data_IF_123913162286
#
_entry.id   IF_123913162286
#
_cell.length_a   1.000
_cell.length_b   1.000
_cell.length_c   1.000
_cell.angle_alpha   90.00
_cell.angle_beta   90.00
_cell.angle_gamma   90.00
#
_symmetry.space_group_name_H-M   'P 1'
#
loop_
_entity.id
_entity.type
_entity.pdbx_description
1 polymer ?
#
# COMPACT_ATOMS: atom_id res chain seq x y z
N UNK A 1 5.79 -3.52 -21.41
CA UNK A 1 4.86 -3.64 -20.17
C UNK A 1 3.62 -4.40 -21.15
N UNK A 2 3.27 -5.11 -21.31
CA UNK A 2 1.71 -5.07 -21.57
C UNK A 2 0.75 -5.04 -20.27
N UNK A 3 0.27 -4.04 -19.91
CA UNK A 3 -0.84 -3.74 -19.19
C UNK A 3 -1.89 -4.67 -19.46
N UNK A 4 -1.84 -5.99 -19.41
CA UNK A 4 -3.17 -6.80 -19.61
C UNK A 4 -4.13 -6.07 -18.59
N UNK A 5 -4.93 -5.50 -19.50
CA UNK A 5 -6.36 -5.03 -19.05
C UNK A 5 -6.56 -3.97 -17.98
N UNK A 6 -7.02 -2.81 -17.92
CA UNK A 6 -7.02 -2.21 -16.72
C UNK A 6 -7.28 -2.63 -15.30
N UNK A 7 -7.25 -3.93 -15.10
CA UNK A 7 -8.27 -4.26 -14.15
C UNK A 7 -6.93 -5.12 -13.17
N UNK A 8 -6.76 -4.65 -12.34
CA UNK A 8 -5.75 -5.58 -11.62
C UNK A 8 -6.07 -6.65 -11.49
N UNK A 9 -5.48 -7.80 -11.23
CA UNK A 9 -5.32 -8.97 -11.48
C UNK A 9 -4.78 -8.91 -9.77
N UNK A 10 -6.19 -9.65 -8.94
CA UNK A 10 -5.53 -10.36 -7.34
C UNK A 10 -4.58 -11.03 -7.92
N UNK A 11 -3.28 -11.38 -6.99
CA UNK A 11 -2.61 -12.12 -7.13
C UNK A 11 -2.38 -12.91 -5.15
N UNK A 12 -3.21 -14.29 -5.51
CA UNK A 12 -3.16 -14.83 -4.60
C UNK A 12 -1.81 -15.33 -3.85
N UNK A 13 -1.40 -14.74 -2.76
CA UNK A 13 -0.53 -15.04 -1.62
C UNK A 13 -0.36 -15.87 -0.54
N UNK A 14 0.63 -16.80 -0.13
CA UNK A 14 0.53 -17.58 0.83
C UNK A 14 -0.59 -18.24 1.40
N UNK A 15 -1.81 -18.86 0.37
CA UNK A 15 -2.78 -19.26 0.44
C UNK A 15 -3.25 -20.66 -0.22
N UNK A 16 -3.45 -21.54 -0.13
CA UNK A 16 -3.91 -23.22 0.01
C UNK A 16 -5.32 -23.50 0.67
N UNK A 17 -6.34 -22.81 -0.02
CA UNK A 17 -7.34 -23.97 0.48
C UNK A 17 -8.00 -23.61 1.62
N UNK A 18 -7.46 -23.12 2.83
CA UNK A 18 -8.24 -22.65 3.87
C UNK A 18 -8.37 -21.59 3.94
N UNK A 19 -9.86 -20.89 4.62
CA UNK A 19 -10.58 -19.45 4.63
C UNK A 19 -10.23 -19.35 5.64
N UNK A 20 -8.83 -18.55 5.35
CA UNK A 20 -8.18 -17.70 6.97
C UNK A 20 -8.56 -16.14 7.04
N UNK A 21 -8.28 -15.50 7.86
CA UNK A 21 -8.45 -13.96 7.35
C UNK A 21 -7.83 -13.47 6.11
N UNK A 22 -8.99 -12.93 5.20
CA UNK A 22 -8.55 -12.50 3.75
C UNK A 22 -8.06 -10.88 3.73
N UNK A 23 -6.64 -10.65 3.51
CA UNK A 23 -6.04 -9.57 3.56
C UNK A 23 -5.85 -9.00 1.74
N UNK A 24 -5.97 -7.89 2.11
CA UNK A 24 -5.46 -7.23 0.35
C UNK A 24 -4.55 -5.76 0.94
N UNK A 25 -3.56 -6.02 -0.24
CA UNK A 25 -2.38 -4.89 -0.14
C UNK A 25 -3.31 -4.25 -1.25
N UNK A 26 -3.65 -3.13 -1.22
CA UNK A 26 -4.22 -1.94 -2.09
C UNK A 26 -3.12 -0.68 -2.11
N UNK A 27 -2.81 -1.00 -3.53
CA UNK A 27 -2.41 0.14 -3.58
C UNK A 27 -1.44 0.31 -5.39
N UNK A 28 -0.37 1.23 -5.23
CA UNK A 28 0.19 1.60 -6.90
C UNK A 28 1.18 0.32 -7.43
N UNK A 29 2.57 0.81 -7.57
CA UNK A 29 3.93 0.07 -8.24
C UNK A 29 4.26 -0.96 -7.16
N UNK A 30 4.13 0.05 -6.19
CA UNK A 30 4.95 -0.08 -5.03
C UNK A 30 4.60 -1.42 -4.20
N UNK A 31 2.66 -1.60 -4.52
CA UNK A 31 2.57 -2.74 -3.45
C UNK A 31 2.10 -4.08 -4.97
N UNK A 32 2.20 -3.76 -6.28
CA UNK A 32 2.05 -4.31 -7.53
C UNK A 32 3.68 -5.13 -7.36
N UNK A 33 4.87 -5.18 -6.58
CA UNK A 33 5.97 -5.11 -6.16
C UNK A 33 7.16 -4.83 -7.11
N UNK A 34 7.18 -3.97 -8.15
CA UNK A 34 8.22 -3.02 -9.11
C UNK A 34 8.92 -3.24 -8.01
N UNK A 35 10.41 -3.62 -8.99
CA UNK A 35 11.63 -3.67 -9.05
C UNK A 35 12.23 -4.66 -7.53
N UNK A 36 11.61 -5.52 -7.56
CA UNK A 36 11.70 -6.52 -6.29
C UNK A 36 12.04 -8.02 -7.56
N UNK A 37 12.78 -8.44 -7.17
CA UNK A 37 14.10 -9.95 -7.44
C UNK A 37 12.80 -11.22 -7.24
N UNK A 38 12.69 -12.82 -7.75
CA UNK A 38 11.90 -13.67 -7.54
C UNK A 38 10.85 -13.87 -7.92
N UNK A 39 10.19 -13.11 -9.27
CA UNK A 39 9.15 -13.52 -9.75
C UNK A 39 7.59 -13.21 -8.58
N UNK A 40 7.47 -12.15 -8.02
CA UNK A 40 6.48 -11.72 -7.19
C UNK A 40 6.81 -12.18 -5.43
N UNK A 41 7.52 -12.98 -5.31
CA UNK A 41 8.30 -13.09 -4.08
C UNK A 41 8.49 -12.44 -3.21
N UNK A 42 9.21 -11.48 -3.64
CA UNK A 42 10.32 -10.23 -2.56
C UNK A 42 9.87 -8.88 -2.58
N UNK A 43 8.64 -8.77 -2.62
CA UNK A 43 8.01 -7.40 -2.44
C UNK A 43 6.86 -7.70 -1.13
N UNK A 44 6.78 -6.13 -0.42
CA UNK A 44 6.69 -6.47 0.94
C UNK A 44 5.75 -7.09 1.31
N UNK A 45 4.70 -7.13 0.43
CA UNK A 45 3.10 -7.84 1.73
C UNK A 45 3.22 -9.48 0.90
N UNK A 46 4.12 -10.03 -0.05
CA UNK A 46 4.40 -11.25 -0.38
C UNK A 46 5.09 -11.77 1.49
N UNK A 47 6.31 -11.00 1.26
CA UNK A 47 6.85 -10.98 2.75
C UNK A 47 6.33 -11.46 3.83
N UNK A 48 5.34 -10.26 3.86
CA UNK A 48 4.30 -10.36 5.17
C UNK A 48 3.57 -12.32 5.23
N UNK A 49 2.96 -12.32 4.06
CA UNK A 49 2.36 -13.34 3.57
C UNK A 49 3.04 -14.82 4.14
N UNK A 50 4.55 -14.72 3.47
CA UNK A 50 5.37 -15.96 4.04
C UNK A 50 5.36 -16.20 5.33
N UNK A 51 5.54 -15.32 6.28
CA UNK A 51 5.60 -14.88 7.33
C UNK A 51 4.47 -15.52 8.59
N UNK A 52 3.21 -15.12 8.02
CA UNK A 52 2.07 -14.92 8.56
C UNK A 52 1.86 -16.54 8.17
N UNK A 53 1.80 -17.49 7.17
CA UNK A 53 1.40 -18.92 6.91
C UNK A 53 0.20 -19.05 6.88
N UNK A 54 -0.18 -20.66 6.62
CA UNK A 54 -1.23 -20.80 6.06
C UNK A 54 -2.52 -20.63 6.52
N UNK A 55 -2.38 -19.52 7.99
CA UNK A 55 -4.01 -19.34 8.67
C UNK A 55 -4.58 -17.76 7.46
N UNK A 56 -3.70 -17.45 6.80
CA UNK A 56 -3.99 -16.25 6.05
C UNK A 56 -4.32 -15.92 4.54
N UNK A 57 -4.95 -15.52 4.14
CA UNK A 57 -5.02 -15.11 2.48
C UNK A 57 -4.55 -13.71 2.35
N UNK A 58 -3.45 -13.76 2.04
CA UNK A 58 -2.84 -12.02 1.46
C UNK A 58 -2.92 -11.97 -0.11
N UNK A 59 -4.01 -10.75 -0.91
CA UNK A 59 -4.29 -10.83 -2.10
C UNK A 59 -3.56 -8.94 -2.42
N UNK A 60 -3.06 -9.70 -3.25
CA UNK A 60 -2.52 -8.43 -4.22
C UNK A 60 -3.13 -7.63 -4.76
N UNK A 61 -3.94 -6.38 -4.71
CA UNK A 61 -4.27 -5.97 -5.33
C UNK A 61 -3.65 -4.16 -6.03
N UNK A 62 -2.37 -4.44 -6.23
CA UNK A 62 -1.68 -2.97 -6.68
C UNK A 62 -1.63 -2.94 -8.30
N UNK A 63 -1.59 -1.87 -8.26
CA UNK A 63 -1.65 -1.71 -10.01
C UNK A 63 -0.44 -0.40 -9.83
N UNK A 64 0.22 -0.99 -11.46
CA UNK A 64 1.34 -0.01 -11.41
C UNK A 64 0.77 0.76 -11.97
N UNK A 65 1.34 2.57 -11.35
CA UNK A 65 1.04 3.81 -12.04
C UNK A 65 -0.50 4.77 -11.15
N UNK A 66 -1.07 3.93 -10.59
CA UNK A 66 -2.19 4.05 -9.93
C UNK A 66 -1.72 5.53 -9.21
N UNK A 67 -2.97 6.06 -9.29
CA UNK A 67 -3.04 7.43 -7.89
C UNK A 67 -3.88 6.99 -7.40
N UNK A 68 -4.55 7.52 -5.88
CA UNK A 68 -4.77 7.64 -5.05
C UNK A 68 -6.62 7.73 -5.45
N UNK A 69 -6.15 9.25 -6.66
CA UNK A 69 -7.74 9.46 -7.15
C UNK A 69 -8.20 8.74 -8.22
N UNK A 70 -7.49 7.57 -8.75
CA UNK A 70 -8.18 6.32 -9.97
C UNK A 70 -8.75 5.67 -8.96
N UNK A 71 -8.60 5.04 -7.79
CA UNK A 71 -9.04 4.11 -6.97
C UNK A 71 -10.27 5.14 -6.12
N UNK A 72 -10.31 6.41 -5.52
CA UNK A 72 -11.41 7.17 -4.90
C UNK A 72 -12.26 7.22 -6.41
N UNK A 73 -12.28 7.19 -7.55
CA UNK A 73 -13.73 7.02 -8.28
C UNK A 73 -14.34 6.31 -8.27
N UNK A 74 -14.05 5.05 -7.39
CA UNK A 74 -14.87 3.42 -7.20
C UNK A 74 -14.82 2.92 -8.64
N UNK A 75 -15.83 1.72 -8.85
CA UNK A 75 -15.33 0.73 -9.64
C UNK A 75 -14.69 -0.57 -9.41
N UNK A 76 -15.42 -1.21 -10.14
CA UNK A 76 -14.68 -2.52 -9.57
C UNK A 76 -13.68 -3.12 -9.10
N UNK A 77 -12.20 -2.33 -8.81
CA UNK A 77 -10.92 -2.39 -8.11
C UNK A 77 -11.24 -2.42 -6.72
N UNK A 78 -12.14 -1.05 -6.19
CA UNK A 78 -12.07 -0.38 -4.93
C UNK A 78 -13.52 -1.74 -4.69
N UNK A 79 -14.04 -2.17 -5.16
CA UNK A 79 -15.55 -2.90 -5.18
C UNK A 79 -14.82 -3.98 -4.84
N UNK A 80 -13.66 -4.45 -5.48
CA UNK A 80 -13.00 -6.03 -4.96
C UNK A 80 -12.16 -5.59 -3.73
N UNK A 81 -11.75 -4.81 -3.25
CA UNK A 81 -10.78 -4.77 -1.82
C UNK A 81 -11.60 -4.44 -0.92
N UNK A 82 -13.32 -3.85 -0.68
CA UNK A 82 -14.26 -3.94 0.13
C UNK A 82 -14.49 -5.45 0.76
N UNK A 83 -14.62 -6.66 -0.88
CA UNK A 83 -14.49 -7.69 -0.16
C UNK A 83 -13.49 -8.27 0.89
N UNK A 84 -12.47 -7.86 1.49
CA UNK A 84 -11.70 -8.37 2.38
C UNK A 84 -12.02 -7.67 3.64
N UNK A 85 -11.47 -8.66 4.82
CA UNK A 85 -11.89 -8.52 6.58
C UNK A 85 -10.91 -7.17 6.44
N UNK A 86 -9.44 -7.29 6.03
CA UNK A 86 -8.47 -6.41 5.97
C UNK A 86 -7.70 -5.44 4.87
N UNK A 87 -7.88 -4.14 5.23
CA UNK A 87 -6.89 -3.91 3.51
C UNK A 87 -5.83 -2.87 4.06
N UNK A 88 -5.13 -3.13 3.77
CA UNK A 88 -3.70 -2.52 3.37
C UNK A 88 -3.55 -1.52 2.39
N UNK A 89 -3.29 0.37 2.86
CA UNK A 89 -3.78 0.86 1.51
C UNK A 89 -2.33 1.60 1.53
N UNK A 90 -1.94 1.71 0.47
CA UNK A 90 -1.17 2.47 0.07
C UNK A 90 -0.55 3.41 -1.29
N UNK A 91 -1.18 4.21 -1.09
CA UNK A 91 -0.93 5.27 -2.32
C UNK A 91 -0.35 6.68 -1.84
N UNK A 92 -0.12 7.74 -3.22
CA UNK A 92 0.38 8.60 -3.01
C UNK A 92 1.41 9.19 -3.61
N UNK A 93 1.92 8.04 -3.95
CA UNK A 93 3.73 7.97 -4.98
C UNK A 93 3.48 8.34 -6.11
N UNK A 94 1.91 7.79 -6.96
CA UNK A 94 2.01 8.03 -8.09
C UNK A 94 1.21 9.63 -8.64
N UNK A 95 0.23 10.01 -7.25
CA UNK A 95 -0.28 11.35 -7.10
C UNK A 95 0.43 12.37 -6.91
N UNK A 96 1.86 12.38 -6.90
CA UNK A 96 3.26 13.42 -6.39
C UNK A 96 3.97 13.37 -7.59
N UNK A 97 4.25 12.33 -8.09
CA UNK A 97 4.97 12.39 -9.36
C UNK A 97 4.27 12.23 -10.72
N UNK A 98 3.57 12.14 -10.82
CA UNK A 98 2.38 12.32 -11.99
C UNK A 98 3.04 12.75 -13.25
N UNK A 99 3.17 14.16 -13.09
CA UNK A 99 3.95 14.85 -14.02
C UNK A 99 5.04 14.39 -14.61
N UNK A 100 5.81 13.56 -14.08
CA UNK A 100 7.04 12.72 -14.28
C UNK A 100 6.80 11.92 -16.25
N UNK A 101 5.59 11.21 -15.95
CA UNK A 101 5.42 10.75 -16.43
C UNK A 101 4.17 10.69 -18.00
N UNK A 102 4.07 11.98 -18.08
CA UNK A 102 2.78 12.64 -18.99
C UNK A 102 1.54 12.37 -18.51
N UNK A 103 1.79 12.73 -16.87
CA UNK A 103 0.54 12.79 -16.61
C UNK A 103 0.21 14.22 -16.43
N UNK A 104 -1.17 14.75 -15.82
CA UNK A 104 -1.63 15.63 -15.61
C UNK A 104 -1.02 16.80 -14.78
N UNK A 105 0.19 16.33 -14.49
CA UNK A 105 1.03 16.98 -13.15
C UNK A 105 0.80 16.47 -11.74
N UNK A 106 1.32 16.99 -10.77
CA UNK A 106 1.20 16.51 -9.67
C UNK A 106 -0.16 16.85 -8.81
N UNK A 107 -0.78 16.07 -8.13
CA UNK A 107 -2.12 16.62 -7.19
C UNK A 107 -1.61 17.27 -6.14
N UNK A 108 -2.06 18.41 -5.21
CA UNK A 108 -1.90 18.82 -4.11
C UNK A 108 -2.10 17.97 -3.24
N UNK A 109 -1.26 18.41 -1.97
CA UNK A 109 -1.83 17.40 -0.74
C UNK A 109 -3.06 17.06 -0.09
N UNK A 110 -3.97 18.32 -0.37
CA UNK A 110 -4.81 18.19 -0.13
C UNK A 110 -6.17 17.37 -0.78
N UNK A 111 -5.90 17.30 -2.44
CA UNK A 111 -6.14 16.59 -3.85
C UNK A 111 -5.71 15.20 -3.22
N UNK A 112 -4.71 15.14 -2.89
CA UNK A 112 -4.14 13.35 -2.08
C UNK A 112 -4.96 12.73 -0.96
N UNK A 113 -4.75 14.08 0.18
CA UNK A 113 -6.22 13.70 1.29
C UNK A 113 -6.97 13.09 0.65
N UNK A 114 -7.82 14.20 0.15
CA UNK A 114 -9.39 13.57 0.04
C UNK A 114 -9.85 12.30 -0.82
N UNK A 115 -8.75 12.13 -1.67
CA UNK A 115 -9.01 10.71 -2.41
C UNK A 115 -8.69 9.81 -1.50
N UNK A 116 -7.70 9.88 -0.65
CA UNK A 116 -7.14 8.65 0.32
C UNK A 116 -8.41 8.74 1.73
N UNK A 117 -8.69 9.96 1.61
CA UNK A 117 -10.41 9.19 3.30
C UNK A 117 -11.58 8.86 1.93
N UNK A 118 -11.53 9.14 0.99
CA UNK A 118 -12.82 8.84 0.04
C UNK A 118 -12.48 7.15 0.13
N UNK A 119 -11.42 6.98 -0.05
CA UNK A 119 -11.22 5.40 -0.43
C UNK A 119 -11.24 4.49 1.15
N UNK A 120 -10.47 5.20 2.07
CA UNK A 120 -10.74 4.39 3.87
C UNK A 120 -11.98 4.64 4.05
N UNK A 121 -12.56 5.98 3.98
CA UNK A 121 -13.69 5.82 4.11
C UNK A 121 -15.28 4.77 3.35
N UNK A 122 -14.83 4.55 2.12
CA UNK A 122 -15.50 3.51 1.51
C UNK A 122 -15.03 2.48 1.85
N UNK A 123 -13.84 1.48 2.39
CA UNK A 123 -13.43 0.84 2.83
C UNK A 123 -13.93 0.64 4.70
N UNK A 124 -14.37 1.20 5.32
CA UNK A 124 -14.76 1.48 7.02
C UNK A 124 -15.87 1.15 6.38
N UNK A 125 -16.81 1.76 5.83
CA UNK A 125 -18.20 1.23 5.77
C UNK A 125 -18.44 0.30 4.83
N UNK A 126 -18.03 -0.35 4.13
CA UNK A 126 -17.89 -1.81 3.79
C UNK A 126 -17.51 -2.76 4.88
N UNK A 127 -17.52 -2.47 6.38
CA UNK A 127 -17.01 -3.11 7.61
C UNK A 127 -14.95 -3.87 7.70
N UNK A 128 -14.60 -3.48 6.67
CA UNK A 128 -13.21 -3.60 6.72
C UNK A 128 -12.27 -2.98 7.48
N UNK A 129 -11.36 -4.10 8.42
CA UNK A 129 -10.59 -3.28 8.75
C UNK A 129 -9.05 -2.50 7.89
N UNK A 130 -9.15 -0.75 8.11
CA UNK A 130 -8.00 -0.11 7.03
C UNK A 130 -6.43 -0.56 8.13
N UNK A 131 -5.36 -0.18 7.72
CA UNK A 131 -4.18 -0.03 7.45
C UNK A 131 -3.59 0.89 6.51
N UNK A 132 -3.49 2.07 7.19
CA UNK A 132 -3.38 3.62 5.85
C UNK A 132 -1.84 3.76 6.02
N UNK A 133 -1.17 3.35 4.79
CA UNK A 133 0.40 3.54 4.93
C UNK A 133 0.57 5.30 4.23
N UNK A 134 1.65 6.16 4.49
CA UNK A 134 2.28 6.82 4.04
C UNK A 134 2.79 6.61 3.18
N UNK A 135 3.06 7.71 1.98
CA UNK A 135 3.97 7.21 0.77
C UNK A 135 5.56 7.48 1.17
N UNK A 136 6.32 6.59 0.44
CA UNK A 136 7.70 6.11 0.98
C UNK A 136 8.97 7.14 0.33
N UNK A 137 9.97 7.13 0.67
CA UNK A 137 10.97 8.35 0.17
C UNK A 137 11.25 7.46 -1.47
N UNK A 138 11.24 8.75 -2.31
CA UNK A 138 11.23 8.69 -3.25
C UNK A 138 12.66 9.44 -4.37
N UNK A 139 13.25 9.05 -5.21
CA UNK A 139 13.85 10.55 -5.88
C UNK A 139 13.48 11.56 -6.25
N UNK A 140 13.10 12.14 -5.79
CA UNK A 140 11.85 13.96 -5.99
C UNK A 140 12.63 15.11 -6.35
N UNK A 141 11.63 15.54 -6.52
CA UNK A 141 12.17 16.94 -7.38
C UNK A 141 12.18 17.76 -5.57
N UNK A 142 12.44 19.29 -5.56
CA UNK A 142 12.32 19.10 -4.20
C UNK A 142 10.94 19.76 -4.21
N UNK A 143 10.01 20.43 -5.05
CA UNK A 143 8.79 20.31 -4.96
C UNK A 143 7.98 19.52 -5.05
N UNK A 144 8.26 18.12 -5.61
CA UNK A 144 6.85 17.37 -5.65
C UNK A 144 7.92 16.25 -3.82
N UNK A 145 8.95 16.81 -3.49
CA UNK A 145 9.29 16.24 -1.78
C UNK A 145 8.23 17.14 -0.98
N UNK A 146 8.14 18.15 -1.02
CA UNK A 146 7.74 19.38 -0.25
C UNK A 146 6.09 18.53 -0.01
N UNK A 147 5.25 18.24 -1.09
CA UNK A 147 3.98 17.76 -1.22
C UNK A 147 4.13 15.88 -1.10
N UNK A 148 4.87 15.55 -0.79
CA UNK A 148 5.36 14.48 0.01
C UNK A 148 4.80 14.25 1.24
N UNK A 149 6.08 15.07 1.78
CA UNK A 149 6.34 15.63 3.18
C UNK A 149 4.92 16.17 3.71
N UNK A 150 4.27 17.13 3.12
CA UNK A 150 2.75 17.65 3.89
C UNK A 150 1.99 16.40 3.34
N UNK A 151 1.91 15.70 2.16
CA UNK A 151 0.66 14.29 2.40
C UNK A 151 1.09 13.50 3.24
N UNK A 152 2.26 13.23 3.78
CA UNK A 152 2.79 12.43 4.72
C UNK A 152 2.33 12.78 6.35
N UNK A 153 2.34 13.90 6.64
CA UNK A 153 2.17 14.84 7.62
C UNK A 153 0.85 14.52 7.54
N UNK A 154 -0.47 14.76 7.15
CA UNK A 154 -1.53 14.55 7.49
C UNK A 154 -2.10 12.75 7.32
N UNK A 155 -1.51 11.73 6.99
CA UNK A 155 -1.52 10.68 6.98
C UNK A 155 -2.08 9.97 8.66
N UNK A 156 -1.51 10.74 9.54
CA UNK A 156 -1.72 9.75 10.85
C UNK A 156 -3.30 10.31 11.12
N UNK A 157 -3.45 11.22 10.87
CA UNK A 157 -4.61 12.58 11.57
C UNK A 157 -6.15 11.70 10.48
N UNK A 158 -5.92 11.15 9.46
CA UNK A 158 -6.54 10.44 8.05
C UNK A 158 -6.98 9.11 9.16
N UNK A 159 -6.07 8.63 9.64
CA UNK A 159 -6.32 7.50 9.99
C UNK A 159 -6.76 7.14 11.21
N UNK A 160 -6.54 8.44 12.22
CA UNK A 160 -7.55 8.49 13.42
C UNK A 160 -9.03 8.74 13.20
N UNK A 161 -9.04 9.92 12.15
CA UNK A 161 -10.27 10.59 12.47
C UNK A 161 -11.22 9.46 11.33
N UNK A 162 -10.72 8.38 10.41
CA UNK A 162 -11.64 7.54 10.25
C UNK A 162 -11.35 6.40 10.98
N UNK A 163 -10.76 6.14 11.85
CA UNK A 163 -11.02 4.60 12.49
C UNK A 163 -9.82 4.00 11.58
N UNK A 164 -9.17 3.85 11.22
CA UNK A 164 -7.80 3.32 10.46
C UNK A 164 -6.76 3.37 11.26
N UNK A 165 -6.14 1.89 11.14
CA UNK A 165 -4.54 2.17 11.85
C UNK A 165 -3.61 2.96 10.89
N UNK A 166 -2.65 3.01 11.43
CA UNK A 166 -1.54 3.81 10.61
C UNK A 166 0.13 3.11 10.68
N UNK A 167 0.46 2.84 9.40
CA UNK A 167 1.97 2.52 9.42
C UNK A 167 2.53 3.39 8.74
N UNK A 168 3.76 3.66 9.10
CA UNK A 168 4.66 4.52 9.17
C UNK A 168 5.38 3.92 7.90
N UNK A 169 5.71 3.84 6.54
CA UNK A 169 5.89 2.76 5.51
C UNK A 169 7.28 3.70 4.97
N UNK A 170 7.44 5.15 5.06
CA UNK A 170 8.44 5.79 4.86
C UNK A 170 9.20 5.89 5.73
N UNK A 171 9.47 5.86 7.16
CA UNK A 171 10.27 5.74 8.30
C UNK A 171 10.99 3.99 7.82
N UNK A 172 10.17 3.26 7.62
CA UNK A 172 10.62 1.84 7.41
C UNK A 172 11.92 1.58 6.38
N UNK A 173 11.82 2.75 5.14
CA UNK A 173 12.88 2.89 3.98
C UNK A 173 13.69 3.99 4.12
N UNK A 174 13.43 4.61 5.13
CA UNK A 174 14.37 5.80 5.33
C UNK A 174 15.72 5.04 6.28
N UNK A 175 16.72 5.31 5.47
CA UNK A 175 17.58 4.20 5.68
C UNK A 175 18.96 5.80 5.68
N UNK A 176 18.90 6.72 7.62
CA UNK A 176 20.18 7.54 7.03
C UNK A 176 21.36 7.31 6.50
N UNK A 177 22.00 6.17 6.93
CA UNK A 177 23.06 5.91 6.43
C UNK A 177 23.49 5.22 5.15
N UNK A 178 22.52 4.65 4.45
CA UNK A 178 22.56 4.45 2.91
C UNK A 178 21.30 4.46 2.09
N UNK A 179 20.23 5.34 2.00
CA UNK A 179 19.45 5.01 1.58
C UNK A 179 19.28 4.05 0.55
N UNK A 180 20.15 4.49 -0.72
CA UNK A 180 20.34 3.23 -1.76
C UNK A 180 20.01 2.03 -1.29
N UNK A 181 20.25 1.19 -0.16
CA UNK A 181 19.87 -0.07 0.44
C UNK A 181 18.94 -0.25 0.13
N UNK A 182 17.90 0.47 0.28
CA UNK A 182 16.48 -0.02 0.42
C UNK A 182 15.36 0.55 -0.59
N UNK A 183 16.40 1.19 -1.74
CA UNK A 183 15.38 1.88 -2.26
C UNK A 183 16.39 1.48 -4.10
N UNK A 184 15.73 1.28 -4.96
CA UNK A 184 15.48 1.48 -6.51
C UNK A 184 15.03 2.25 -7.24
N UNK A 185 15.25 3.20 -7.32
CA UNK A 185 14.81 4.33 -8.26
C UNK A 185 13.53 5.23 -7.80
N UNK A 186 13.62 4.86 -6.61
CA UNK A 186 12.35 5.07 -5.61
C UNK A 186 11.34 4.20 -4.90
N UNK A 187 11.61 3.03 -5.83
CA UNK A 187 10.71 1.86 -5.74
C UNK A 187 11.25 1.22 -4.49
N UNK A 188 10.85 0.57 -3.62
CA UNK A 188 11.89 -0.59 -2.63
C UNK A 188 12.32 -1.40 -3.27
N UNK A 189 13.41 -2.39 -2.84
CA UNK A 189 14.28 -3.30 -3.27
C UNK A 189 13.60 -4.39 -2.57
N UNK A 190 14.31 -5.77 -2.54
CA UNK A 190 14.09 -6.86 -1.52
C UNK A 190 14.71 -6.62 -0.36
N UNK A 191 15.79 -5.45 -0.75
CA UNK A 191 16.11 -5.78 1.51
C UNK A 191 15.09 -4.15 1.99
N UNK A 192 14.17 -3.22 1.03
CA UNK A 192 13.64 -2.58 1.53
C UNK A 192 12.31 -3.43 1.84
N UNK A 193 12.03 -3.94 1.41
CA UNK A 193 10.61 -4.70 1.30
C UNK A 193 10.62 -5.34 2.76
N UNK A 194 11.83 -6.31 3.08
CA UNK A 194 12.05 -7.10 3.79
C UNK A 194 11.79 -6.00 4.90
N UNK A 195 12.48 -5.29 5.18
CA UNK A 195 12.90 -4.09 6.53
C UNK A 195 11.32 -3.82 6.49
N UNK A 196 10.21 -3.49 5.88
CA UNK A 196 9.07 -3.44 5.29
C UNK A 196 8.09 -3.77 6.38
N UNK A 197 8.20 -5.14 5.59
CA UNK A 197 6.91 -6.35 6.20
C UNK A 197 7.59 -6.49 7.86
N UNK A 198 8.75 -7.00 7.86
CA UNK A 198 9.14 -7.26 9.63
C UNK A 198 8.95 -6.17 10.19
N UNK A 199 8.72 -4.65 9.87
CA UNK A 199 8.01 -3.42 10.82
C UNK A 199 6.54 -3.49 10.89
N UNK A 200 5.95 -3.77 9.82
CA UNK A 200 4.50 -3.88 9.50
C UNK A 200 4.47 -5.29 11.18
N UNK A 201 5.17 -6.29 10.26
CA UNK A 201 4.71 -7.78 11.34
C UNK A 201 4.60 -6.80 12.85
N UNK A 202 5.52 -6.47 13.39
CA UNK A 202 6.26 -6.19 14.94
C UNK A 202 5.08 -5.19 15.09
N UNK A 203 4.47 -4.72 14.15
CA UNK A 203 3.31 -3.71 14.50
C UNK A 203 1.81 -4.21 15.00
N UNK A 204 1.95 -4.97 13.83
CA UNK A 204 0.35 -5.32 13.59
C UNK A 204 0.52 -7.02 13.88
N UNK A 205 1.23 -7.72 13.98
CA UNK A 205 0.84 -9.25 14.41
C UNK A 205 -0.36 -9.19 15.20
N UNK A 206 -0.56 -8.96 16.35
CA UNK A 206 -1.53 -9.19 16.82
C UNK A 206 -2.82 -8.53 17.00
N UNK A 207 -3.02 -7.55 16.11
CA UNK A 207 -3.99 -6.84 15.49
C UNK A 207 -5.08 -8.06 14.35
N UNK A 208 -3.57 -8.53 13.41
CA UNK A 208 -3.98 -9.63 12.71
C UNK A 208 -4.97 -10.75 13.21
N UNK A 209 -3.95 -11.24 14.16
CA UNK A 209 -4.17 -12.51 14.71
C UNK A 209 -5.33 -12.66 15.46
N UNK A 210 -5.82 -11.53 16.16
CA UNK A 210 -7.36 -10.50 16.34
C UNK A 210 -8.55 -10.60 15.52
N UNK A 211 -8.57 -10.53 13.96
CA UNK A 211 -9.40 -10.55 12.88
C UNK A 211 -9.77 -12.15 12.60
N UNK A 212 -8.97 -12.69 12.98
CA UNK A 212 -8.96 -14.53 13.24
C UNK A 212 -10.15 -14.83 13.54
N UNK A 213 -10.14 -14.30 15.22
CA UNK A 213 -10.98 -15.11 16.53
C UNK A 213 -12.01 -14.38 16.15
N UNK A 214 -12.84 -13.80 15.22
CA UNK A 214 -14.31 -13.46 15.45
C UNK A 214 -14.58 -14.56 14.42
N UNK A 215 -15.62 -15.25 15.36
CA UNK A 215 -16.49 -16.49 14.83
C UNK A 215 -18.13 -15.95 13.86
#
# INVERSE_FOLDING_TARGET
FIYANEVPMPVLIGCDRKVGTKIAAFGDSITQGCQTTANGRKFWAAQIAATLGEDYALWNLGLGYARASDAARGGDWLERAKAYEMVLVAFGTNDIISGRYGGTGADSPEQIEASVRSIVSALREAGCRVVLFNAPPFDLKPEAEAIRTAYNAAVPKIAEELGAEYFDFAACLADPSDPAKALYGGHPNDTGCAKAADAFLNQYRTLIDSTIQKP
#
